data_IF_038808908848
#
_entry.id   IF_038808908848
#
_cell.length_a   1.000
_cell.length_b   1.000
_cell.length_c   1.000
_cell.angle_alpha   90.00
_cell.angle_beta   90.00
_cell.angle_gamma   90.00
#
_symmetry.space_group_name_H-M   'P 1'
#
loop_
_entity.id
_entity.type
_entity.pdbx_description
1 polymer ?
#
# COMPACT_ATOMS: atom_id res chain seq x y z
N UNK A 1 -7.01 -2.32 -10.80
CA UNK A 1 -5.80 -1.55 -12.12
C UNK A 1 -4.84 -2.97 -12.27
N UNK A 2 -4.44 -2.72 -13.41
CA UNK A 2 -3.33 -4.02 -13.64
C UNK A 2 -1.83 -3.05 -14.24
N UNK A 3 -0.48 -4.01 -13.67
CA UNK A 3 0.31 -3.44 -13.88
C UNK A 3 0.83 -4.26 -15.79
N UNK A 4 1.07 -3.29 -16.64
CA UNK A 4 1.95 -3.61 -17.95
C UNK A 4 3.53 -3.65 -17.44
N UNK A 5 4.41 -4.65 -17.94
CA UNK A 5 5.38 -4.83 -17.23
C UNK A 5 6.11 -5.74 -18.93
N UNK A 6 7.01 -5.14 -19.35
CA UNK A 6 8.06 -5.34 -20.14
C UNK A 6 8.85 -6.77 -19.73
N UNK A 7 9.42 -7.60 -20.98
CA UNK A 7 9.92 -8.61 -20.67
C UNK A 7 11.51 -8.72 -21.44
N UNK A 8 11.48 -7.45 -21.44
CA UNK A 8 13.52 -7.07 -22.11
C UNK A 8 13.47 -5.33 -21.39
N UNK A 9 14.11 -5.31 -21.99
CA UNK A 9 15.38 -3.63 -21.39
C UNK A 9 14.21 -2.52 -21.99
N UNK A 10 13.73 -3.21 -23.15
CA UNK A 10 13.03 -2.33 -24.12
C UNK A 10 11.75 -2.53 -24.63
N UNK A 11 10.53 -1.83 -24.63
CA UNK A 11 9.44 -2.45 -25.04
C UNK A 11 8.91 -2.20 -26.20
N UNK A 12 9.96 -1.57 -27.11
CA UNK A 12 10.00 -1.30 -28.55
C UNK A 12 11.14 -2.04 -29.70
N UNK A 13 12.15 -2.32 -28.89
CA UNK A 13 13.71 -2.40 -29.37
C UNK A 13 13.43 -4.00 -29.30
N UNK A 14 13.95 -4.83 -30.65
CA UNK A 14 14.42 -5.97 -30.81
C UNK A 14 13.72 -6.94 -31.28
N UNK A 15 12.22 -6.41 -31.92
CA UNK A 15 11.25 -7.16 -32.44
C UNK A 15 10.58 -8.02 -31.41
N UNK A 16 10.66 -8.54 -29.72
CA UNK A 16 10.01 -9.11 -29.33
C UNK A 16 9.18 -8.02 -28.09
N UNK A 17 7.98 -7.69 -28.96
CA UNK A 17 7.18 -6.68 -28.29
C UNK A 17 6.07 -7.28 -27.37
N UNK A 18 6.52 -7.75 -26.12
CA UNK A 18 5.71 -8.62 -25.18
C UNK A 18 5.77 -8.02 -24.29
N UNK A 19 4.24 -8.11 -23.40
CA UNK A 19 3.82 -7.24 -22.98
C UNK A 19 3.59 -8.53 -21.32
N UNK A 20 4.03 -8.86 -20.02
CA UNK A 20 3.01 -9.47 -19.07
C UNK A 20 2.36 -8.36 -18.54
N UNK A 21 0.84 -9.03 -18.37
CA UNK A 21 -0.05 -8.20 -17.71
C UNK A 21 -0.30 -9.06 -16.38
N UNK A 22 -0.39 -8.17 -14.97
CA UNK A 22 -0.43 -8.48 -13.81
C UNK A 22 -1.57 -8.17 -13.00
N UNK A 23 -3.13 -8.44 -12.45
CA UNK A 23 -3.45 -7.63 -11.84
C UNK A 23 -2.66 -7.26 -10.69
N UNK A 24 -3.69 -6.11 -10.03
CA UNK A 24 -2.62 -4.89 -9.04
C UNK A 24 -3.24 -3.91 -8.41
N UNK A 25 -2.86 -3.25 -7.37
CA UNK A 25 -3.38 -2.01 -6.84
C UNK A 25 -2.84 -2.06 -5.35
N UNK A 26 -2.57 -0.98 -4.97
CA UNK A 26 -2.41 -1.47 -3.48
C UNK A 26 -2.85 -1.98 -2.58
N UNK A 27 -4.21 -1.39 -2.80
CA UNK A 27 -5.35 -2.01 -2.18
C UNK A 27 -5.89 -3.20 -2.33
N UNK A 28 -6.07 -3.98 -3.49
CA UNK A 28 -6.10 -4.70 -3.90
C UNK A 28 -5.00 -6.24 -3.25
N UNK A 29 -4.03 -5.00 -3.73
CA UNK A 29 -3.08 -6.45 -2.80
C UNK A 29 -2.91 -6.68 -1.47
N UNK A 30 -3.31 -5.64 -0.39
CA UNK A 30 -3.25 -5.96 0.66
C UNK A 30 -4.63 -6.70 0.83
N UNK A 31 -5.79 -6.50 -0.03
CA UNK A 31 -6.86 -7.26 0.04
C UNK A 31 -6.34 -8.88 -0.26
N UNK A 32 -5.85 -9.09 -1.03
CA UNK A 32 -5.44 -10.22 -1.44
C UNK A 32 -4.30 -11.07 -0.46
N UNK A 33 -3.78 -10.49 0.00
CA UNK A 33 -2.57 -10.91 0.96
C UNK A 33 -3.30 -11.23 2.29
N UNK A 34 -4.72 -10.06 3.01
CA UNK A 34 -5.04 -10.62 4.34
C UNK A 34 -6.23 -12.04 3.98
N UNK A 35 -6.76 -11.69 2.50
CA UNK A 35 -7.91 -12.98 2.10
C UNK A 35 -6.84 -14.51 2.36
N UNK A 36 -5.70 -14.40 2.13
CA UNK A 36 -4.91 -15.52 1.92
C UNK A 36 -4.24 -16.02 3.20
N UNK A 37 -4.38 -15.00 4.65
CA UNK A 37 -4.04 -15.30 5.41
C UNK A 37 -5.03 -15.69 6.22
N UNK A 38 -6.72 -15.73 5.68
CA UNK A 38 -7.78 -16.20 6.47
C UNK A 38 -8.69 -15.50 6.91
N UNK A 39 -8.63 -13.77 6.76
CA UNK A 39 -9.16 -13.03 7.09
C UNK A 39 -10.51 -12.98 5.95
N UNK A 40 -11.96 -12.52 6.41
CA UNK A 40 -13.03 -12.03 5.49
C UNK A 40 -12.54 -10.72 4.90
N UNK A 41 -12.15 -10.62 3.67
CA UNK A 41 -11.84 -9.13 2.78
C UNK A 41 -13.14 -8.99 1.97
N UNK A 42 -13.31 -7.43 1.86
CA UNK A 42 -14.42 -7.05 0.76
C UNK A 42 -13.04 -5.85 0.06
N UNK A 43 -13.34 -6.22 -1.23
CA UNK A 43 -12.73 -5.24 -2.16
C UNK A 43 -13.67 -4.19 -2.62
N UNK A 44 -13.58 -2.75 -2.14
CA UNK A 44 -14.57 -1.79 -2.50
C UNK A 44 -14.09 -0.69 -3.69
N UNK A 45 -13.97 -0.75 -4.82
CA UNK A 45 -13.34 -0.11 -5.67
C UNK A 45 -14.09 0.12 -6.96
N UNK A 46 -14.16 1.19 -8.34
CA UNK A 46 -14.74 1.21 -9.69
C UNK A 46 -14.40 0.30 -10.69
N UNK A 47 -15.71 -0.07 -11.48
CA UNK A 47 -14.82 -0.56 -12.97
C UNK A 47 -15.60 -0.41 -13.98
N UNK A 48 -15.03 0.08 -15.10
CA UNK A 48 -15.99 -0.46 -16.03
C UNK A 48 -17.04 -1.53 -16.33
N UNK A 49 -18.18 -2.04 -17.62
CA UNK A 49 -18.84 -3.25 -17.48
C UNK A 49 -18.06 -3.08 -19.26
N UNK A 50 -16.98 -3.94 -18.74
CA UNK A 50 -16.37 -4.66 -19.92
C UNK A 50 -15.61 -6.04 -19.20
N UNK A 51 -15.25 -6.82 -20.64
CA UNK A 51 -14.81 -8.28 -20.24
C UNK A 51 -13.48 -7.98 -20.15
N UNK A 52 -12.17 -6.78 -19.76
CA UNK A 52 -10.92 -7.00 -19.16
C UNK A 52 -11.53 -6.90 -17.83
N UNK A 53 -12.32 -5.62 -17.15
CA UNK A 53 -12.32 -5.89 -15.42
C UNK A 53 -13.30 -6.80 -14.97
N UNK A 54 -13.98 -7.78 -16.20
CA UNK A 54 -14.58 -9.03 -15.12
C UNK A 54 -13.66 -10.26 -15.08
N UNK A 55 -12.25 -10.32 -15.95
CA UNK A 55 -11.38 -11.26 -15.76
C UNK A 55 -10.62 -10.46 -14.27
N UNK A 56 -10.38 -9.43 -14.29
CA UNK A 56 -9.46 -8.94 -13.12
C UNK A 56 -10.05 -9.33 -12.02
N UNK A 57 -11.63 -8.81 -11.93
CA UNK A 57 -12.09 -8.76 -10.28
C UNK A 57 -12.57 -10.79 -10.14
N UNK A 58 -12.83 -11.62 -11.08
CA UNK A 58 -13.01 -12.84 -11.29
C UNK A 58 -11.70 -13.09 -11.05
N UNK A 59 -10.18 -12.38 -10.97
CA UNK A 59 -8.95 -13.22 -10.67
C UNK A 59 -8.89 -13.31 -9.08
N UNK A 60 -9.25 -12.23 -8.52
CA UNK A 60 -9.41 -11.40 -7.31
C UNK A 60 -10.12 -11.97 -6.34
N UNK A 61 -11.40 -11.81 -6.91
CA UNK A 61 -12.32 -13.53 -6.34
C UNK A 61 -12.12 -14.83 -6.12
N UNK A 62 -11.47 -15.06 -6.96
CA UNK A 62 -10.77 -16.66 -6.86
C UNK A 62 -9.39 -16.60 -5.82
N UNK A 63 -8.88 -15.59 -5.28
CA UNK A 63 -7.68 -15.57 -4.53
C UNK A 63 -8.51 -14.83 -3.25
N UNK A 64 -9.93 -15.28 -2.99
CA UNK A 64 -10.90 -15.14 -1.70
C UNK A 64 -11.53 -14.07 -1.10
N UNK A 65 -11.38 -12.69 -2.11
CA UNK A 65 -11.43 -11.78 -1.88
C UNK A 65 -12.92 -11.06 -2.21
N UNK A 66 -14.06 -10.75 -1.60
CA UNK A 66 -15.24 -10.57 -2.23
C UNK A 66 -15.62 -9.32 -2.24
N UNK A 67 -15.99 -9.29 -4.29
CA UNK A 67 -15.85 -8.12 -4.71
C UNK A 67 -16.83 -7.44 -5.74
N UNK A 68 -17.98 -8.13 -4.65
CA UNK A 68 -19.56 -8.24 -5.23
C UNK A 68 -20.08 -6.72 -5.40
N UNK A 69 -19.71 -5.92 -3.89
CA UNK A 69 -19.96 -4.53 -4.03
C UNK A 69 -19.13 -3.87 -4.50
N UNK A 70 -18.37 -4.32 -6.08
CA UNK A 70 -17.74 -3.18 -7.09
C UNK A 70 -18.64 -2.39 -7.65
N UNK A 71 -18.41 -0.90 -7.93
CA UNK A 71 -19.24 -0.01 -8.33
C UNK A 71 -18.87 -0.36 -9.90
N UNK A 72 -20.04 0.04 -10.88
CA UNK A 72 -19.45 -0.03 -12.63
C UNK A 72 -19.89 1.02 -13.01
N UNK A 73 -18.71 1.77 -13.32
CA UNK A 73 -19.19 3.07 -14.33
C UNK A 73 -17.72 3.34 -15.56
N UNK A 74 -18.04 4.24 -15.60
CA UNK A 74 -16.59 4.33 -16.67
C UNK A 74 -16.67 3.77 -17.86
N UNK A 75 -15.40 3.94 -18.18
CA UNK A 75 -15.07 3.07 -20.10
C UNK A 75 -13.95 2.38 -19.59
N UNK A 76 -12.74 2.46 -18.35
CA UNK A 76 -11.52 2.06 -18.45
C UNK A 76 -10.78 2.11 -16.96
N UNK A 77 -9.65 1.06 -17.33
CA UNK A 77 -9.33 0.42 -15.73
C UNK A 77 -8.08 1.12 -15.96
N UNK A 78 -7.72 1.78 -14.39
CA UNK A 78 -6.08 2.16 -14.29
C UNK A 78 -5.21 1.53 -14.57
N UNK A 79 -4.15 1.84 -15.41
CA UNK A 79 -2.73 1.12 -15.32
C UNK A 79 -1.63 1.49 -15.05
N UNK A 80 -0.20 0.94 -15.16
CA UNK A 80 0.76 1.65 -15.08
C UNK A 80 1.45 0.58 -15.90
N UNK A 81 2.67 0.71 -16.22
CA UNK A 81 3.63 0.44 -17.14
C UNK A 81 5.37 0.50 -16.13
N UNK A 82 5.57 -1.09 -16.02
CA UNK A 82 7.20 -0.80 -15.56
C UNK A 82 7.95 -1.04 -16.68
N UNK A 83 8.96 -0.18 -16.92
CA UNK A 83 10.09 0.05 -18.27
C UNK A 83 11.03 -0.48 -17.71
N UNK A 84 10.89 -1.70 -16.97
CA UNK A 84 11.79 -2.83 -16.95
C UNK A 84 11.91 -4.25 -16.75
N UNK A 85 12.72 -5.15 -17.40
CA UNK A 85 12.07 -6.64 -17.52
C UNK A 85 11.91 -7.25 -16.38
N UNK A 86 12.38 -6.68 -15.21
CA UNK A 86 12.18 -7.86 -14.08
C UNK A 86 12.06 -7.33 -12.93
N UNK A 87 11.19 -6.11 -13.30
CA UNK A 87 10.61 -5.12 -11.74
C UNK A 87 11.66 -5.03 -10.61
N UNK A 88 13.04 -5.15 -10.92
CA UNK A 88 14.15 -5.58 -10.01
C UNK A 88 15.35 -4.28 -10.41
N UNK A 89 14.83 -3.37 -11.30
CA UNK A 89 16.04 -2.19 -11.33
C UNK A 89 15.11 -0.98 -10.58
N UNK A 90 15.89 -0.10 -10.90
CA UNK A 90 15.11 1.17 -10.82
C UNK A 90 14.04 2.14 -11.94
N UNK A 91 13.29 0.69 -12.41
CA UNK A 91 12.96 1.19 -14.08
C UNK A 91 11.75 2.10 -13.73
N UNK A 92 11.66 2.66 -14.75
CA UNK A 92 10.51 3.79 -15.01
C UNK A 92 9.64 3.43 -14.41
N UNK A 93 8.53 4.31 -13.88
CA UNK A 93 6.85 3.72 -13.44
C UNK A 93 6.17 5.02 -14.11
N UNK A 94 5.06 4.16 -15.41
CA UNK A 94 4.25 4.98 -16.17
C UNK A 94 2.98 4.90 -15.59
N UNK A 95 2.63 6.12 -15.28
CA UNK A 95 1.11 5.63 -14.41
C UNK A 95 0.00 6.13 -15.67
N UNK A 96 -1.13 5.75 -16.36
CA UNK A 96 -2.22 5.75 -16.81
C UNK A 96 -3.34 5.37 -16.08
N UNK A 97 -3.53 6.43 -15.10
CA UNK A 97 -5.02 6.19 -14.52
C UNK A 97 -5.51 7.03 -14.28
N UNK A 98 -5.56 8.38 -15.18
CA UNK A 98 -6.48 9.59 -15.49
C UNK A 98 -7.65 9.09 -16.07
N UNK A 99 -8.76 9.55 -16.10
CA UNK A 99 -10.12 9.01 -16.45
C UNK A 99 -10.13 7.51 -16.16
N UNK A 100 -9.80 6.59 -15.62
CA UNK A 100 -10.03 5.50 -14.61
C UNK A 100 -11.53 5.74 -14.47
N UNK A 101 -11.97 3.98 -14.58
CA UNK A 101 -13.39 4.28 -13.86
C UNK A 101 -13.13 4.65 -11.78
N UNK A 102 -12.51 4.16 -11.57
CA UNK A 102 -12.17 4.85 -9.96
C UNK A 102 -11.83 6.04 -9.71
N UNK A 103 -10.77 6.52 -11.01
CA UNK A 103 -10.79 7.84 -10.47
C UNK A 103 -12.07 9.15 -11.21
N UNK A 104 -12.54 8.56 -11.36
CA UNK A 104 -14.16 9.06 -11.86
C UNK A 104 -15.24 8.98 -10.65
N UNK A 105 -14.90 8.02 -9.48
CA UNK A 105 -16.05 8.25 -8.55
C UNK A 105 -16.52 9.44 -7.79
N UNK A 106 -17.65 9.71 -7.32
CA UNK A 106 -18.52 11.03 -6.79
C UNK A 106 -18.54 10.62 -5.45
N UNK A 107 -18.94 11.65 -4.96
CA UNK A 107 -19.72 11.02 -3.26
C UNK A 107 -21.14 10.46 -3.84
N UNK A 108 -21.63 11.10 -4.54
CA UNK A 108 -23.28 10.31 -5.07
C UNK A 108 -23.27 8.75 -5.53
N UNK A 109 -22.11 8.06 -6.11
CA UNK A 109 -22.01 7.09 -6.17
C UNK A 109 -21.51 6.16 -5.08
N UNK A 110 -21.55 6.39 -4.10
CA UNK A 110 -20.82 5.67 -2.82
C UNK A 110 -22.05 5.68 -1.91
N UNK A 111 -22.90 4.49 -1.77
CA UNK A 111 -23.50 4.23 -0.57
C UNK A 111 -22.46 3.38 0.22
N UNK A 112 -22.83 4.42 1.64
CA UNK A 112 -21.88 4.70 2.53
C UNK A 112 -22.58 3.38 3.85
N UNK A 113 -24.25 3.11 4.04
CA UNK A 113 -24.65 1.98 4.21
C UNK A 113 -23.65 0.20 3.85
N UNK A 114 -23.87 0.52 2.05
CA UNK A 114 -23.47 -1.07 1.64
C UNK A 114 -21.73 -1.07 1.73
N UNK A 115 -21.23 -0.01 1.53
CA UNK A 115 -20.05 -0.01 1.72
C UNK A 115 -19.24 -0.47 3.28
N UNK A 116 -20.02 -0.13 4.41
CA UNK A 116 -19.34 -0.73 5.46
C UNK A 116 -20.66 -1.31 6.20
N UNK A 117 -20.99 -2.11 5.39
CA UNK A 117 -21.72 -3.11 6.09
C UNK A 117 -21.14 -4.49 6.38
N UNK A 118 -20.95 -4.71 7.71
CA UNK A 118 -20.39 -5.75 8.86
C UNK A 118 -18.58 -6.07 8.32
N UNK A 119 -18.01 -4.34 8.24
CA UNK A 119 -16.81 -4.36 8.22
C UNK A 119 -16.93 -3.38 9.49
N UNK A 120 -15.84 -4.15 10.46
CA UNK A 120 -14.90 -3.66 11.43
C UNK A 120 -13.40 -2.89 11.61
N UNK A 121 -12.98 -3.23 9.94
CA UNK A 121 -11.89 -2.62 9.49
C UNK A 121 -11.55 -2.02 7.88
N UNK A 122 -11.31 -0.74 8.05
CA UNK A 122 -10.88 -0.23 6.79
C UNK A 122 -9.73 0.58 6.37
N UNK A 123 -8.76 0.00 5.23
CA UNK A 123 -8.18 0.26 4.49
C UNK A 123 -8.10 0.81 3.66
N UNK A 124 -6.97 2.14 3.36
CA UNK A 124 -6.49 2.78 2.24
C UNK A 124 -5.23 3.34 2.33
N UNK A 125 -4.67 3.58 0.75
CA UNK A 125 -3.57 4.59 0.55
C UNK A 125 -3.61 6.16 0.35
N UNK A 126 -2.89 6.21 0.33
CA UNK A 126 -2.36 7.50 0.00
C UNK A 126 -2.11 7.82 -1.42
N UNK A 127 -2.26 6.99 -2.12
CA UNK A 127 -2.40 6.97 -3.82
C UNK A 127 -3.70 7.66 -4.03
N UNK A 128 -4.59 7.17 -3.26
CA UNK A 128 -5.98 7.40 -3.74
C UNK A 128 -6.32 8.90 -3.51
N UNK A 129 -6.42 9.85 -2.68
CA UNK A 129 -5.78 11.52 -2.68
C UNK A 129 -4.77 12.04 -3.48
N UNK A 130 -4.53 11.45 -3.69
CA UNK A 130 -2.85 11.81 -4.88
C UNK A 130 -3.28 11.82 -6.03
N UNK A 131 -4.69 11.04 -6.59
CA UNK A 131 -5.04 11.45 -7.99
C UNK A 131 -5.75 12.39 -8.65
N UNK A 132 -6.76 13.19 -7.66
CA UNK A 132 -7.02 14.76 -8.07
C UNK A 132 -7.88 14.82 -6.39
N UNK A 133 -8.18 16.45 -6.22
CA UNK A 133 -8.59 17.00 -5.55
C UNK A 133 -9.68 16.36 -4.67
N UNK A 134 -10.87 16.35 -6.17
CA UNK A 134 -11.90 15.54 -6.00
C UNK A 134 -11.92 13.65 -4.89
N UNK A 135 -11.10 13.55 -5.71
CA UNK A 135 -10.45 12.09 -4.50
C UNK A 135 -10.14 12.28 -3.23
N UNK A 136 -9.48 13.66 -3.17
CA UNK A 136 -8.95 13.67 -1.78
C UNK A 136 -10.08 14.16 -1.36
N UNK A 137 -11.25 14.78 -1.47
CA UNK A 137 -12.47 15.07 -0.77
C UNK A 137 -13.66 13.70 -0.44
N UNK A 138 -13.64 13.11 -1.64
CA UNK A 138 -14.46 11.65 -1.35
C UNK A 138 -13.51 11.23 -0.12
N UNK A 139 -12.19 10.92 -0.43
CA UNK A 139 -11.84 10.11 0.66
C UNK A 139 -12.05 10.93 1.90
N UNK A 140 -11.94 12.09 2.41
CA UNK A 140 -12.06 12.63 3.87
C UNK A 140 -13.29 12.28 4.14
N UNK A 141 -14.73 12.31 3.05
CA UNK A 141 -16.18 11.56 3.55
C UNK A 141 -15.77 10.25 3.83
N UNK A 142 -15.57 9.39 3.71
CA UNK A 142 -15.45 8.14 3.46
C UNK A 142 -15.07 7.39 4.69
N UNK A 143 -13.71 8.34 4.99
CA UNK A 143 -13.11 8.50 6.59
C UNK A 143 -13.67 8.88 7.35
N UNK A 144 -14.80 10.11 7.55
CA UNK A 144 -15.56 10.49 8.40
C UNK A 144 -16.59 9.92 8.50
N UNK A 145 -17.30 8.99 7.74
CA UNK A 145 -18.34 8.17 7.88
C UNK A 145 -17.80 6.60 8.24
N UNK A 146 -16.53 6.08 8.25
CA UNK A 146 -15.83 5.22 8.85
C UNK A 146 -15.36 5.04 10.35
N UNK A 147 -15.22 6.75 10.83
CA UNK A 147 -14.83 6.85 11.99
C UNK A 147 -16.44 7.09 12.94
N UNK A 148 -17.01 7.70 12.21
CA UNK A 148 -18.60 8.07 12.77
C UNK A 148 -19.35 6.58 12.99
N UNK A 149 -18.92 5.85 12.93
CA UNK A 149 -19.53 4.13 12.49
C UNK A 149 -18.25 3.20 13.59
N UNK A 150 -17.25 3.74 14.04
CA UNK A 150 -15.73 3.02 15.13
C UNK A 150 -15.66 2.17 14.51
N UNK A 151 -15.53 2.10 13.14
CA UNK A 151 -14.45 1.25 12.02
C UNK A 151 -12.94 1.47 12.28
N UNK A 152 -11.94 0.41 12.68
CA UNK A 152 -10.42 0.30 12.89
C UNK A 152 -10.04 1.39 11.41
N UNK A 153 -9.28 2.08 11.42
CA UNK A 153 -8.98 2.84 10.07
C UNK A 153 -7.17 2.80 9.97
N UNK A 154 -7.01 2.56 9.06
CA UNK A 154 -5.61 2.06 8.82
C UNK A 154 -4.86 2.58 7.52
N UNK A 155 -4.03 3.08 7.21
CA UNK A 155 -3.13 3.73 5.90
C UNK A 155 -1.62 3.49 5.53
N UNK A 156 -1.54 3.02 4.62
CA UNK A 156 -0.40 2.57 3.77
C UNK A 156 -0.03 4.35 3.28
N UNK A 157 0.83 5.16 3.75
CA UNK A 157 1.38 6.22 3.22
C UNK A 157 1.89 6.16 1.65
N UNK A 158 2.53 5.24 1.22
CA UNK A 158 2.71 4.72 -0.11
C UNK A 158 3.18 6.40 -1.19
N UNK A 159 3.65 7.08 -0.41
CA UNK A 159 4.60 7.97 -1.11
C UNK A 159 4.70 7.81 -2.54
N UNK A 160 4.12 8.66 -3.77
CA UNK A 160 4.47 8.82 -5.07
C UNK A 160 4.37 10.24 -5.31
N UNK A 161 5.82 10.85 -5.75
CA UNK A 161 5.93 12.11 -6.03
C UNK A 161 5.19 12.22 -7.23
N UNK A 162 5.54 11.58 -8.34
CA UNK A 162 4.80 11.39 -9.94
C UNK A 162 3.20 11.44 -9.51
N UNK A 163 2.51 11.40 -8.61
CA UNK A 163 1.49 11.51 -8.59
C UNK A 163 0.43 12.67 -8.07
N UNK A 164 0.91 13.43 -7.33
CA UNK A 164 0.70 14.69 -6.48
C UNK A 164 1.13 15.75 -7.68
N UNK A 165 0.15 16.07 -9.01
CA UNK A 165 0.30 16.99 -9.91
C UNK A 165 -1.02 17.96 -10.11
N UNK A 166 -2.14 18.11 -9.18
CA UNK A 166 -2.84 18.24 -9.20
C UNK A 166 -3.41 20.26 -8.48
N UNK A 167 -1.70 20.47 -8.18
CA UNK A 167 -1.54 21.89 -7.70
C UNK A 167 -1.70 21.93 -6.14
N UNK A 168 -1.57 20.64 -5.27
CA UNK A 168 -1.70 20.48 -3.96
C UNK A 168 -0.52 19.64 -3.31
N UNK A 169 0.04 20.33 -2.31
CA UNK A 169 1.15 19.54 -1.84
C UNK A 169 0.73 18.53 -0.89
N UNK A 170 0.97 17.42 -0.15
CA UNK A 170 0.83 16.30 0.08
C UNK A 170 0.54 16.83 1.43
N UNK A 171 1.21 17.40 2.07
CA UNK A 171 1.24 17.84 3.43
C UNK A 171 -0.23 18.99 3.65
N UNK A 172 -0.84 19.39 2.46
CA UNK A 172 -1.89 20.42 2.56
C UNK A 172 -3.14 19.22 2.93
N UNK A 173 -2.98 18.34 2.37
CA UNK A 173 -3.83 17.45 1.88
C UNK A 173 -3.90 16.03 3.22
N UNK A 174 -2.74 15.76 3.28
CA UNK A 174 -2.96 14.06 3.85
C UNK A 174 -3.02 14.30 5.57
N UNK A 175 -2.47 15.33 6.33
CA UNK A 175 -2.89 15.33 7.78
C UNK A 175 -4.55 15.38 8.28
N UNK A 176 -4.80 16.31 7.43
CA UNK A 176 -6.38 16.28 7.96
C UNK A 176 -7.11 14.41 7.73
N UNK A 177 -6.71 13.61 6.31
CA UNK A 177 -7.14 12.49 6.35
C UNK A 177 -6.61 11.67 7.47
N UNK A 178 -5.79 11.88 7.56
CA UNK A 178 -4.76 10.59 8.45
C UNK A 178 -4.91 10.83 10.48
N UNK A 179 -5.68 11.64 10.71
CA UNK A 179 -6.65 12.22 11.76
C UNK A 179 -7.31 11.34 12.11
N UNK A 180 -8.21 10.64 10.59
CA UNK A 180 -8.94 9.56 11.00
C UNK A 180 -8.66 8.06 11.40
N UNK A 181 -7.04 8.14 11.40
CA UNK A 181 -6.23 7.00 11.22
C UNK A 181 -6.09 6.21 12.62
N UNK A 182 -6.33 5.02 13.06
CA UNK A 182 -5.94 4.36 14.15
C UNK A 182 -4.47 3.76 14.03
N UNK A 183 -4.23 2.85 12.39
CA UNK A 183 -2.90 2.40 12.00
C UNK A 183 -2.40 3.39 11.06
N UNK A 184 -1.09 3.89 10.94
CA UNK A 184 0.13 4.36 10.00
C UNK A 184 1.08 3.42 9.68
N UNK A 185 0.82 3.21 8.41
CA UNK A 185 2.24 2.73 7.66
C UNK A 185 2.86 3.93 6.69
N UNK A 186 4.28 3.15 6.86
CA UNK A 186 5.07 3.72 5.52
C UNK A 186 6.36 4.18 5.87
N UNK A 187 7.10 4.40 4.99
CA UNK A 187 8.73 4.54 5.55
C UNK A 187 8.77 6.25 6.29
N UNK A 188 10.02 6.42 7.12
CA UNK A 188 10.15 7.63 7.15
C UNK A 188 10.11 8.69 6.71
N UNK A 189 10.52 8.89 5.50
CA UNK A 189 10.50 9.81 4.26
C UNK A 189 9.18 9.78 4.23
N UNK A 190 8.16 8.68 3.58
CA UNK A 190 6.88 9.43 3.91
C UNK A 190 6.37 9.77 4.31
N UNK A 191 6.33 9.79 5.85
CA UNK A 191 5.99 10.83 6.97
C UNK A 191 6.45 11.71 6.80
N UNK A 192 8.04 12.39 6.71
CA UNK A 192 8.33 13.65 6.49
C UNK A 192 7.43 14.12 5.46
N UNK A 193 7.49 13.72 4.47
CA UNK A 193 7.05 13.97 3.02
C UNK A 193 5.28 14.93 3.09
N UNK A 194 4.67 13.92 3.81
CA UNK A 194 2.85 13.79 4.09
C UNK A 194 2.48 14.51 5.20
N UNK A 195 3.71 14.28 6.70
CA UNK A 195 2.76 14.17 7.71
C UNK A 195 4.00 15.83 8.49
N UNK A 196 4.84 16.24 7.53
CA UNK A 196 5.66 16.87 8.04
C UNK A 196 6.72 16.37 9.62
N UNK A 197 7.01 15.07 9.14
CA UNK A 197 7.39 13.87 10.34
C UNK A 197 9.01 14.28 10.60
N UNK A 198 9.86 14.66 11.44
CA UNK A 198 11.35 14.69 11.76
C UNK A 198 11.98 13.30 10.95
N UNK A 199 12.79 13.40 10.23
CA UNK A 199 13.75 12.66 10.05
C UNK A 199 15.41 12.78 10.10
N UNK A 200 16.30 11.86 10.70
CA UNK A 200 17.68 12.63 11.05
C UNK A 200 17.96 12.26 9.62
N UNK A 201 19.02 13.89 9.07
CA UNK A 201 19.96 13.63 8.36
C UNK A 201 20.79 13.56 7.76
N UNK A 202 21.24 12.96 6.88
CA UNK A 202 22.42 11.90 6.37
C UNK A 202 22.11 10.71 6.38
N UNK A 203 20.89 10.09 6.66
CA UNK A 203 20.84 8.93 6.69
C UNK A 203 21.08 8.47 5.22
N UNK A 204 21.86 6.96 5.25
CA UNK A 204 22.47 6.13 4.16
C UNK A 204 22.35 4.99 4.04
N UNK A 205 22.95 4.20 3.08
CA UNK A 205 22.92 2.44 2.97
C UNK A 205 24.37 2.20 3.67
N UNK A 206 25.24 2.35 4.37
CA UNK A 206 25.80 2.83 5.81
C UNK A 206 25.76 2.66 7.23
N UNK A 207 24.25 3.59 7.43
CA UNK A 207 23.51 4.16 8.55
C UNK A 207 23.43 2.80 9.53
N UNK A 208 23.57 2.44 10.51
CA UNK A 208 23.37 1.38 11.43
C UNK A 208 21.70 0.93 11.46
N UNK A 209 21.18 -0.10 11.99
CA UNK A 209 20.04 -0.31 12.20
C UNK A 209 19.08 -0.01 13.01
N UNK A 210 20.04 0.21 14.25
CA UNK A 210 19.73 1.19 15.66
C UNK A 210 19.40 2.83 15.27
N UNK A 211 20.37 3.21 14.58
CA UNK A 211 19.99 4.43 14.03
C UNK A 211 19.31 4.62 13.35
N UNK A 212 18.70 4.27 12.42
CA UNK A 212 17.46 3.85 11.52
C UNK A 212 16.43 3.44 12.72
N UNK A 213 16.35 2.20 13.54
CA UNK A 213 15.12 2.54 14.61
C UNK A 213 15.27 3.85 15.69
N UNK A 214 15.85 4.54 15.76
CA UNK A 214 15.57 5.71 17.09
C UNK A 214 15.54 6.49 15.55
N UNK A 215 15.51 7.21 14.68
CA UNK A 215 15.23 7.86 13.96
C UNK A 215 13.65 7.80 13.59
N UNK A 216 12.90 6.28 13.32
CA UNK A 216 11.55 5.83 13.59
C UNK A 216 11.32 6.24 14.80
N UNK A 217 11.79 6.42 15.94
CA UNK A 217 11.31 6.57 17.32
C UNK A 217 10.54 8.07 17.46
N UNK A 218 11.89 8.79 16.72
CA UNK A 218 11.91 10.01 16.75
C UNK A 218 10.18 10.54 16.01
N UNK A 219 10.07 9.47 14.72
CA UNK A 219 8.83 9.91 13.75
C UNK A 219 7.52 9.52 14.40
N UNK A 220 7.89 8.45 14.86
CA UNK A 220 6.20 8.04 15.47
C UNK A 220 5.55 8.58 16.54
N UNK A 221 6.77 9.21 17.61
CA UNK A 221 6.76 10.41 18.68
C UNK A 221 5.59 11.18 18.17
N UNK A 222 6.04 11.98 17.01
CA UNK A 222 5.62 13.36 16.36
C UNK A 222 4.49 12.94 15.65
N UNK A 223 4.48 11.97 14.88
CA UNK A 223 2.89 11.43 14.83
C UNK A 223 1.97 11.26 15.72
N UNK A 224 2.13 10.37 16.88
CA UNK A 224 1.20 10.14 17.96
C UNK A 224 0.63 11.02 18.71
N UNK A 225 2.03 13.17 18.86
CA UNK A 225 1.34 13.88 18.98
C UNK A 225 0.85 14.40 18.51
N UNK A 226 1.09 14.75 17.30
CA UNK A 226 0.07 15.33 16.45
C UNK A 226 -1.64 14.71 16.18
N UNK A 227 -1.51 13.24 15.84
CA UNK A 227 -2.66 12.44 15.50
C UNK A 227 -2.88 11.70 16.93
N UNK A 228 -3.63 12.17 17.46
CA UNK A 228 -4.36 11.70 19.17
C UNK A 228 -5.01 10.20 18.39
N UNK A 229 -5.49 9.93 17.38
CA UNK A 229 -6.27 9.36 17.12
C UNK A 229 -5.25 7.73 16.91
N UNK A 230 -4.48 7.73 16.23
CA UNK A 230 -3.44 7.19 16.25
C UNK A 230 -2.31 6.24 17.23
N UNK A 231 -2.96 4.75 17.30
CA UNK A 231 -2.53 3.84 18.07
C UNK A 231 -1.42 2.90 17.66
N UNK A 232 -1.03 2.54 16.16
CA UNK A 232 0.09 1.84 15.78
C UNK A 232 0.52 2.60 14.56
N UNK A 233 2.24 2.50 14.93
CA UNK A 233 2.73 2.74 13.82
C UNK A 233 3.91 1.75 13.14
N UNK A 234 3.78 1.86 11.97
CA UNK A 234 5.19 0.72 11.61
C UNK A 234 5.51 1.32 10.15
N UNK A 235 6.92 1.22 9.99
CA UNK A 235 7.94 1.34 9.07
C UNK A 235 8.81 0.65 8.20
N UNK A 236 8.72 0.69 7.25
CA UNK A 236 9.75 -0.12 6.39
C UNK A 236 10.89 0.11 6.09
N UNK A 237 12.03 -0.59 6.02
CA UNK A 237 13.00 -0.26 5.43
C UNK A 237 13.45 -1.47 5.08
N UNK A 238 14.03 -1.12 3.42
CA UNK A 238 14.51 -1.55 2.32
C UNK A 238 15.55 -1.19 1.62
N UNK A 239 17.09 -1.94 1.34
CA UNK A 239 18.02 -1.16 0.61
C UNK A 239 18.61 -2.51 -0.27
N UNK A 240 19.14 -2.14 -1.21
CA UNK A 240 19.15 -2.94 -2.82
C UNK A 240 20.54 -2.40 -3.03
N UNK A 241 21.69 -3.49 -2.91
CA UNK A 241 22.78 -3.09 -3.65
C UNK A 241 22.81 -3.32 -5.48
N UNK A 242 22.24 -4.37 -5.63
CA UNK A 242 22.44 -4.57 -7.12
C UNK A 242 20.43 -5.44 -7.64
N UNK A 243 20.02 -5.22 -8.97
CA UNK A 243 18.74 -6.04 -8.92
C UNK A 243 18.08 -6.59 -8.54
N UNK A 244 18.98 -8.20 -7.56
CA UNK A 244 18.39 -9.37 -7.25
C UNK A 244 18.49 -8.96 -5.56
N UNK A 245 19.43 -8.58 -5.09
CA UNK A 245 19.58 -7.96 -3.56
C UNK A 245 18.47 -7.80 -3.08
N UNK A 246 17.87 -7.83 -1.89
CA UNK A 246 17.18 -7.23 -1.05
C UNK A 246 17.64 -7.44 0.74
N UNK A 247 17.91 -6.03 1.21
CA UNK A 247 17.83 -5.93 2.82
C UNK A 247 16.63 -5.46 2.90
N UNK A 248 15.85 -6.17 3.89
CA UNK A 248 14.71 -6.23 4.66
C UNK A 248 14.41 -6.01 5.95
N UNK A 249 13.91 -5.05 7.07
CA UNK A 249 13.27 -5.14 7.75
C UNK A 249 12.08 -4.27 8.23
N UNK A 250 11.37 -4.08 9.31
CA UNK A 250 10.48 -3.38 9.96
C UNK A 250 10.70 -2.48 11.32
N UNK A 251 9.62 -1.81 11.62
CA UNK A 251 9.93 -1.16 13.14
C UNK A 251 8.15 -1.42 12.98
N UNK A 252 7.94 -0.73 14.33
CA UNK A 252 6.38 -1.10 14.95
C UNK A 252 6.76 -0.41 16.23
N UNK A 253 5.56 0.72 16.32
CA UNK A 253 5.57 1.68 17.73
C UNK A 253 3.81 1.63 17.95
N UNK A 254 4.01 1.48 19.11
CA UNK A 254 2.77 1.94 20.13
C UNK A 254 3.10 3.04 21.37
N UNK A 255 1.75 3.88 21.74
CA UNK A 255 1.76 4.35 22.74
C UNK A 255 2.53 3.39 23.78
N UNK A 256 3.19 2.63 24.25
CA UNK A 256 3.51 2.09 24.96
C UNK A 256 4.97 1.09 24.84
N UNK A 257 4.99 1.14 23.61
CA UNK A 257 5.92 -0.28 23.09
C UNK A 257 6.55 0.27 21.73
N UNK A 258 7.56 -0.20 21.44
CA UNK A 258 8.42 0.03 20.10
C UNK A 258 9.49 -1.41 20.22
N UNK A 259 9.19 -1.73 18.87
CA UNK A 259 9.73 -3.40 18.35
C UNK A 259 10.82 -2.72 17.05
N UNK A 260 11.22 -3.68 16.73
CA UNK A 260 12.27 -3.92 15.25
C UNK A 260 12.02 -5.03 15.18
N UNK A 261 12.15 -5.38 14.11
CA UNK A 261 11.50 -7.01 13.45
C UNK A 261 13.29 -7.68 12.92
N UNK A 262 13.57 -8.72 13.09
CA UNK A 262 14.96 -9.40 12.45
C UNK A 262 15.49 -8.67 11.37
N UNK A 263 16.39 -9.04 10.68
CA UNK A 263 16.55 -8.06 9.34
C UNK A 263 16.78 -9.85 8.48
N UNK A 264 15.75 -9.16 7.28
CA UNK A 264 16.04 -10.69 6.37
C UNK A 264 16.57 -9.70 5.08
N UNK A 265 17.68 -10.72 4.54
CA UNK A 265 18.05 -10.40 3.44
C UNK A 265 18.52 -11.68 2.36
N UNK A 266 18.40 -11.38 1.21
CA UNK A 266 18.32 -12.16 0.20
C UNK A 266 18.81 -11.93 -1.23
N UNK A 267 19.77 -12.91 -1.81
CA UNK A 267 20.11 -12.12 -3.53
C UNK A 267 19.65 -12.98 -4.39
N UNK A 268 18.53 -13.22 -4.18
CA UNK A 268 17.13 -14.02 -4.74
C UNK A 268 15.93 -13.63 -5.23
N UNK A 269 16.02 -12.57 -4.97
CA UNK A 269 14.77 -11.13 -5.50
C UNK A 269 14.13 -12.03 -6.71
N UNK A 270 12.76 -12.23 -6.93
CA UNK A 270 11.94 -12.92 -8.10
C UNK A 270 11.21 -11.20 -8.32
N UNK A 271 10.41 -10.71 -7.53
CA UNK A 271 9.36 -9.65 -7.60
C UNK A 271 9.60 -8.66 -6.42
N UNK A 272 9.85 -7.54 -6.72
CA UNK A 272 9.40 -6.28 -5.27
C UNK A 272 7.98 -6.14 -5.41
N UNK A 273 7.30 -5.64 -6.44
CA UNK A 273 6.46 -5.13 -6.66
C UNK A 273 5.16 -5.46 -5.71
N UNK A 274 4.63 -4.92 -4.93
CA UNK A 274 3.04 -5.26 -3.62
C UNK A 274 4.28 -5.97 -2.39
N UNK A 275 5.57 -5.75 -1.87
CA UNK A 275 5.80 -6.21 -0.62
C UNK A 275 5.50 -5.25 0.43
N UNK A 276 5.58 -4.15 -0.09
CA UNK A 276 4.99 -2.96 0.49
C UNK A 276 3.60 -3.36 1.38
N UNK A 277 2.54 -3.56 0.58
CA UNK A 277 1.32 -3.87 0.30
C UNK A 277 1.20 -5.37 1.21
N UNK A 278 2.50 -6.32 0.89
CA UNK A 278 2.22 -7.60 1.54
C UNK A 278 2.81 -7.27 3.53
N UNK A 279 3.56 -6.52 3.14
CA UNK A 279 3.94 -6.39 5.09
C UNK A 279 2.72 -5.27 5.91
N UNK A 280 1.82 -4.67 4.52
CA UNK A 280 0.72 -3.66 5.44
C UNK A 280 -0.58 -5.07 5.68
N UNK A 281 -0.61 -5.79 5.16
CA UNK A 281 -1.51 -7.23 4.71
C UNK A 281 -1.13 -7.56 6.44
N UNK A 282 0.10 -8.17 6.45
CA UNK A 282 0.69 -8.64 7.74
C UNK A 282 0.56 -8.25 8.95
N UNK A 283 0.70 -6.68 8.45
CA UNK A 283 0.68 -5.60 10.07
C UNK A 283 -0.74 -5.55 10.02
N UNK A 284 -1.97 -5.54 9.00
CA UNK A 284 -3.31 -5.62 10.12
C UNK A 284 -3.94 -7.38 10.41
N UNK A 285 -2.97 -7.95 9.61
CA UNK A 285 -3.34 -9.58 10.24
C UNK A 285 -3.18 -9.62 11.95
N UNK A 286 -2.24 -9.53 11.86
CA UNK A 286 -1.47 -9.57 13.32
C UNK A 286 -2.10 -8.90 14.32
N UNK A 287 -2.69 -7.31 14.20
CA UNK A 287 -3.38 -6.76 15.15
C UNK A 287 -4.86 -6.90 15.16
N UNK A 288 -5.28 -7.78 14.19
CA UNK A 288 -6.84 -7.94 14.18
C UNK A 288 -6.47 -9.45 15.18
N UNK A 289 -5.61 -10.23 15.10
CA UNK A 289 -5.51 -11.36 15.67
C UNK A 289 -4.87 -10.91 17.08
N UNK A 290 -4.42 -9.92 17.49
CA UNK A 290 -4.26 -9.27 19.09
C UNK A 290 -2.45 -10.27 19.54
N UNK A 291 -1.82 -9.97 18.20
CA UNK A 291 -0.53 -10.37 18.60
C UNK A 291 0.64 -9.65 19.42
N UNK A 292 1.11 -9.89 20.16
CA UNK A 292 2.53 -9.15 20.63
C UNK A 292 2.99 -7.75 19.96
N UNK A 293 3.63 -6.86 20.40
CA UNK A 293 4.47 -6.12 19.40
C UNK A 293 5.44 -6.89 18.34
N UNK A 294 6.25 -6.89 19.29
CA UNK A 294 7.29 -7.88 18.60
C UNK A 294 7.02 -9.19 17.49
N UNK A 295 6.42 -9.94 18.08
CA UNK A 295 5.36 -10.97 16.64
C UNK A 295 4.59 -10.23 15.46
N UNK A 296 4.10 -9.04 15.68
CA UNK A 296 3.38 -8.09 14.75
C UNK A 296 4.38 -7.76 13.89
N UNK A 297 5.40 -6.99 14.47
CA UNK A 297 6.49 -6.39 13.45
C UNK A 297 7.43 -7.64 12.64
N UNK A 298 7.36 -8.70 13.22
CA UNK A 298 8.19 -10.22 12.93
C UNK A 298 6.96 -10.68 11.54
N UNK A 299 5.74 -11.15 11.86
CA UNK A 299 4.77 -10.83 10.89
C UNK A 299 4.72 -10.47 9.52
N UNK A 300 4.35 -9.39 9.87
CA UNK A 300 4.69 -8.23 8.54
C UNK A 300 5.90 -8.11 8.15
N UNK A 301 6.74 -8.05 8.94
CA UNK A 301 8.38 -7.80 8.02
C UNK A 301 8.12 -9.46 7.39
N UNK A 302 7.66 -10.67 7.58
CA UNK A 302 8.24 -11.85 7.10
C UNK A 302 7.36 -11.96 5.98
N UNK A 303 5.84 -11.20 5.71
CA UNK A 303 5.05 -11.33 4.89
C UNK A 303 5.21 -10.22 3.77
N UNK A 304 6.22 -9.48 3.80
CA UNK A 304 6.78 -8.58 2.92
C UNK A 304 8.05 -8.85 2.48
N UNK A 305 8.67 -9.83 3.06
CA UNK A 305 9.75 -10.51 2.80
C UNK A 305 9.45 -11.68 1.67
N UNK A 306 8.75 -12.29 2.06
CA UNK A 306 8.17 -13.74 1.23
C UNK A 306 7.60 -13.13 0.04
N UNK A 307 6.91 -11.95 -0.38
CA UNK A 307 6.17 -11.62 -1.51
C UNK A 307 7.49 -11.06 -2.27
N UNK A 308 8.65 -11.15 -1.68
CA UNK A 308 9.81 -10.99 -3.00
C UNK A 308 10.69 -12.31 -4.06
N UNK A 309 9.46 -13.48 -3.32
CA UNK A 309 10.19 -14.49 -4.35
C UNK A 309 8.63 -15.07 -5.25
N UNK A 310 7.44 -14.00 -5.21
CA UNK A 310 6.43 -14.19 -6.08
C UNK A 310 6.46 -13.13 -7.29
N UNK A 311 5.88 -13.64 -8.21
CA UNK A 311 5.94 -13.21 -9.25
C UNK A 311 4.77 -12.46 -9.46
N UNK A 312 4.55 -11.01 -9.91
CA UNK A 312 3.33 -10.22 -9.81
C UNK A 312 3.13 -9.27 -8.64
N UNK A 313 2.13 -8.60 -8.35
CA UNK A 313 1.60 -7.93 -7.50
C UNK A 313 1.34 -8.13 -5.87
N UNK A 314 0.37 -9.37 -6.47
CA UNK A 314 -0.15 -10.10 -4.99
C UNK A 314 1.16 -11.08 -4.31
N UNK A 315 0.70 -11.18 -3.22
CA UNK A 315 1.29 -11.91 -2.32
C UNK A 315 0.89 -13.55 -1.94
N UNK A 316 0.93 -14.33 -1.51
CA UNK A 316 1.01 -15.25 -1.04
C UNK A 316 0.05 -15.79 0.41
N UNK A 317 0.38 -15.19 0.78
CA UNK A 317 -0.10 -14.53 2.15
C UNK A 317 0.55 -15.71 3.22
N UNK A 318 2.07 -16.12 3.15
CA UNK A 318 3.04 -16.26 3.64
C UNK A 318 4.03 -15.08 4.50
N UNK A 319 4.06 -15.42 6.21
CA UNK A 319 4.59 -14.51 6.84
C UNK A 319 6.09 -15.47 7.03
N UNK A 320 6.85 -16.66 6.61
CA UNK A 320 7.57 -17.67 7.49
C UNK A 320 7.99 -18.27 5.98
#
# INVERSE_FOLDING_TARGET
>A
MYRLQSISESIFEGGNNRLKIFPGGSEANVAVGLAQMGDQVQFYSAFPENTLANELLDSIQHLGVDCTKAIRIGDRIGSYILLSANGLSSGEVVYDRKYSSFSLLKPDDINFDLLFQDVDWFHWSALTPALSEDMANLMEMVLKEADRRGITISVDLNFRSKLWKFGKEPLEIMPKLVAYCDVIMGNIWAAQNMLDSPVEIGLNRQTTKEIYFNSSQISSKHIFESFPKAKHIANTFRFMDHPKHNLFYGTYHSRNEDSISDTFETEAVIDRIGSGDAFMAGLIHALRQGFPAQETIDFATGAGYQKLFVEGDFGNGKAN
#
